data_IF_308722688462
#
_entry.id   IF_308722688462
#
_cell.length_a   1.000
_cell.length_b   1.000
_cell.length_c   1.000
_cell.angle_alpha   90.00
_cell.angle_beta   90.00
_cell.angle_gamma   90.00
#
_symmetry.space_group_name_H-M   'P 1'
#
loop_
_entity.id
_entity.type
_entity.pdbx_description
1 polymer ?
#
# COMPACT_ATOMS: atom_id res chain seq x y z
N UNK A 1 13.77 1.29 2.77
CA UNK A 1 13.04 2.20 1.93
C UNK A 1 12.77 2.93 2.81
N UNK A 2 13.28 4.64 2.43
CA UNK A 2 13.11 5.42 3.56
C UNK A 2 11.41 5.92 3.75
N UNK A 3 11.63 6.29 4.92
CA UNK A 3 10.04 6.57 5.90
C UNK A 3 8.89 7.39 4.67
N UNK A 4 9.72 8.55 3.99
CA UNK A 4 8.84 9.13 3.02
C UNK A 4 7.93 8.36 1.92
N UNK A 5 8.73 7.56 1.17
CA UNK A 5 8.44 6.66 -0.22
C UNK A 5 7.37 5.59 0.80
N UNK A 6 7.40 5.23 1.92
CA UNK A 6 6.37 4.29 2.08
C UNK A 6 5.05 5.03 2.70
N UNK A 7 5.42 6.31 3.00
CA UNK A 7 4.35 7.00 3.27
C UNK A 7 3.48 7.43 2.05
N UNK A 8 4.42 7.98 0.81
CA UNK A 8 3.77 8.20 -0.47
C UNK A 8 3.01 6.75 -1.10
N UNK A 9 3.78 5.84 -0.69
CA UNK A 9 3.09 4.33 -1.21
C UNK A 9 1.51 4.03 -0.62
N UNK A 10 1.71 4.12 0.57
CA UNK A 10 0.00 4.27 0.84
C UNK A 10 -0.61 4.57 0.62
N UNK A 11 -0.94 5.96 0.09
CA UNK A 11 -1.88 6.98 -0.81
C UNK A 11 -1.77 6.33 -1.75
N UNK A 12 -0.79 5.75 -2.58
CA UNK A 12 -1.28 5.69 -3.42
C UNK A 12 -2.22 3.91 -3.74
N UNK A 13 -1.53 3.49 -2.88
CA UNK A 13 -2.90 2.13 -2.43
C UNK A 13 -4.03 2.85 -2.36
N UNK A 14 -4.34 3.63 -1.32
CA UNK A 14 -5.52 3.90 -1.26
C UNK A 14 -6.57 4.78 -2.18
N UNK A 15 -5.38 5.12 -3.23
CA UNK A 15 -6.41 6.12 -4.66
C UNK A 15 -6.03 4.83 -5.51
N UNK A 16 -6.33 3.25 -5.23
CA UNK A 16 -6.18 2.77 -5.84
C UNK A 16 -5.12 2.24 -7.06
N UNK A 17 -4.19 2.12 -6.69
CA UNK A 17 -3.25 2.00 -7.36
C UNK A 17 -2.89 0.40 -7.28
N UNK A 18 -2.17 -0.33 -8.62
CA UNK A 18 -2.37 -1.55 -8.98
C UNK A 18 -0.57 -1.89 -8.38
N UNK A 19 -0.69 -3.28 -8.21
CA UNK A 19 0.77 -3.82 -7.84
C UNK A 19 1.95 -3.40 -8.90
N UNK A 20 1.49 -3.22 -10.06
CA UNK A 20 2.49 -2.70 -11.63
C UNK A 20 2.58 -1.26 -11.19
N UNK A 21 1.56 -0.79 -11.00
CA UNK A 21 1.84 0.84 -11.01
C UNK A 21 2.87 1.14 -9.96
N UNK A 22 2.86 0.19 -8.83
CA UNK A 22 3.72 0.73 -8.26
C UNK A 22 4.83 0.29 -7.80
N UNK A 23 5.04 -0.71 -8.46
CA UNK A 23 6.46 -1.50 -8.82
C UNK A 23 7.07 -0.73 -10.06
N UNK A 24 6.69 0.12 -11.05
CA UNK A 24 6.92 0.91 -11.55
C UNK A 24 7.38 2.25 -11.76
N UNK A 25 6.50 2.92 -10.59
CA UNK A 25 6.26 4.40 -9.65
C UNK A 25 7.96 4.10 -8.54
N UNK A 26 7.60 2.97 -7.76
CA UNK A 26 8.95 3.10 -6.79
C UNK A 26 10.06 2.35 -7.40
N UNK A 27 10.27 1.97 -8.55
CA UNK A 27 11.19 1.13 -9.07
C UNK A 27 11.56 -0.50 -7.98
N UNK A 28 10.38 -1.17 -7.82
CA UNK A 28 10.61 -2.35 -6.83
C UNK A 28 10.05 -3.15 -7.83
N UNK A 29 10.51 -4.54 -7.63
CA UNK A 29 9.69 -5.73 -7.91
C UNK A 29 8.09 -5.61 -7.68
N UNK A 30 7.40 -6.47 -8.97
CA UNK A 30 6.01 -6.47 -8.65
C UNK A 30 5.57 -7.18 -7.42
N UNK A 31 6.34 -8.33 -6.86
CA UNK A 31 6.17 -9.07 -6.09
C UNK A 31 6.49 -8.32 -4.15
N UNK A 32 7.10 -7.69 -4.45
CA UNK A 32 7.21 -6.56 -3.35
C UNK A 32 6.36 -5.19 -3.45
N UNK A 33 5.89 -4.98 -4.31
CA UNK A 33 4.51 -3.95 -4.50
C UNK A 33 3.12 -4.75 -3.68
N UNK A 34 3.48 -5.77 -4.54
CA UNK A 34 1.81 -6.56 -4.07
C UNK A 34 2.04 -6.85 -2.54
N UNK A 35 3.19 -7.85 -2.19
CA UNK A 35 2.98 -8.12 -0.28
C UNK A 35 2.67 -6.68 0.38
N UNK A 36 3.31 -5.77 0.03
CA UNK A 36 3.10 -4.43 0.60
C UNK A 36 1.48 -4.09 0.60
N UNK A 37 1.07 -3.95 -0.67
CA UNK A 37 -0.62 -3.72 -0.95
C UNK A 37 -1.51 -4.65 -0.14
N UNK A 38 -1.20 -5.61 -0.13
CA UNK A 38 -1.63 -6.74 0.43
C UNK A 38 -1.87 -6.55 2.10
N UNK A 39 -0.92 -6.29 2.25
CA UNK A 39 -0.41 -6.29 3.89
C UNK A 39 -1.17 -5.15 4.25
N UNK A 40 -0.90 -3.50 3.30
CA UNK A 40 -1.69 -2.27 3.93
C UNK A 40 -3.40 -2.75 3.29
N UNK A 41 -4.16 -3.37 2.88
CA UNK A 41 -5.57 -3.55 2.23
C UNK A 41 -5.76 -4.13 3.99
N UNK A 42 -5.08 -5.38 4.37
CA UNK A 42 -5.31 -6.31 5.81
C UNK A 42 -5.14 -5.10 6.68
N UNK A 43 -4.70 -4.50 6.79
CA UNK A 43 -4.45 -3.50 7.93
C UNK A 43 -5.79 -2.50 7.55
N UNK A 44 -6.19 -1.76 7.16
CA UNK A 44 -7.29 -1.33 6.38
C UNK A 44 -8.47 -1.99 6.61
N UNK A 45 -8.61 -2.89 5.88
CA UNK A 45 -9.58 -3.61 6.43
C UNK A 45 -9.85 -4.31 7.89
N UNK A 46 -8.58 -4.36 8.82
CA UNK A 46 -9.29 -4.61 9.98
C UNK A 46 -8.97 -3.68 10.87
N UNK A 47 -8.81 -2.59 10.72
CA UNK A 47 -8.87 -1.11 11.32
C UNK A 47 -10.81 -0.61 11.27
N UNK A 48 -11.35 -1.18 9.49
CA UNK A 48 -12.70 -0.64 9.44
C UNK A 48 -13.49 -1.94 10.31
N UNK A 49 -13.39 -3.11 10.30
CA UNK A 49 -13.81 -3.97 11.33
C UNK A 49 -14.14 -3.41 12.72
N UNK A 50 -12.84 -2.65 13.33
CA UNK A 50 -12.89 -2.13 14.90
C UNK A 50 -13.38 -0.47 14.91
N UNK A 51 -13.89 -0.48 13.95
CA UNK A 51 -14.42 1.29 13.58
C UNK A 51 -13.63 2.13 13.96
N UNK A 52 -12.10 1.99 14.05
CA UNK A 52 -10.82 3.06 13.52
C UNK A 52 -10.32 3.46 12.74
N UNK A 53 -11.55 3.44 11.89
CA UNK A 53 -11.10 4.14 10.12
C UNK A 53 -12.16 5.16 9.98
N UNK A 54 -12.96 5.90 10.28
CA UNK A 54 -13.50 7.12 9.61
C UNK A 54 -12.50 7.94 9.11
#
# INVERSE_FOLDING_TARGET
>A
MEKAKIRKMRIDIRLGFTAEQLAKKYHISKNSAAKYRNRYIKVIKKQREMGLYE
#
